data_IF_571877918991
#
_entry.id   IF_571877918991
#
_cell.length_a   1.000
_cell.length_b   1.000
_cell.length_c   1.000
_cell.angle_alpha   90.00
_cell.angle_beta   90.00
_cell.angle_gamma   90.00
#
_symmetry.space_group_name_H-M   'P 1'
#
loop_
_entity.id
_entity.type
_entity.pdbx_description
1 polymer ?
#
# COMPACT_ATOMS: atom_id res chain seq x y z
N UNK A 1 22.61 -0.20 7.04
CA UNK A 1 21.12 0.34 7.35
C UNK A 1 21.06 1.79 6.46
N UNK A 2 20.58 1.53 5.51
CA UNK A 2 20.33 2.82 4.44
C UNK A 2 18.49 3.06 4.87
N UNK A 3 18.78 4.43 5.72
CA UNK A 3 17.17 5.11 6.46
C UNK A 3 16.49 5.16 5.65
N UNK A 4 15.63 4.40 5.63
CA UNK A 4 14.43 4.70 4.87
C UNK A 4 13.56 5.78 5.77
N UNK A 5 13.58 6.98 4.48
CA UNK A 5 12.96 7.90 5.03
C UNK A 5 11.27 8.01 4.63
N UNK A 6 10.86 6.40 4.09
CA UNK A 6 9.28 6.15 4.33
C UNK A 6 8.90 5.92 5.39
N UNK A 7 9.55 5.16 6.18
CA UNK A 7 9.03 4.01 7.37
C UNK A 7 8.67 5.52 8.33
N UNK A 8 9.21 6.44 8.51
CA UNK A 8 9.26 7.56 9.70
C UNK A 8 7.90 8.43 9.35
N UNK A 9 7.55 8.04 7.82
CA UNK A 9 6.22 8.76 7.54
C UNK A 9 5.01 7.90 8.14
N UNK A 10 3.98 8.72 7.85
CA UNK A 10 2.42 8.12 8.49
C UNK A 10 1.81 7.00 7.40
N UNK A 11 1.99 5.62 7.53
CA UNK A 11 2.25 4.64 6.58
C UNK A 11 3.48 3.88 6.11
N UNK A 12 4.09 4.07 6.03
CA UNK A 12 5.87 4.20 5.69
C UNK A 12 5.77 2.61 6.16
N UNK A 13 5.33 2.19 7.19
CA UNK A 13 5.91 0.59 7.54
C UNK A 13 4.76 0.04 6.42
N UNK A 14 3.82 0.21 5.97
CA UNK A 14 2.59 -0.52 5.28
C UNK A 14 3.03 -0.24 3.78
N UNK A 15 3.90 -0.03 3.33
CA UNK A 15 4.74 0.64 2.38
C UNK A 15 5.51 0.13 2.23
N UNK A 16 6.57 -0.88 3.24
CA UNK A 16 8.02 -0.93 3.08
C UNK A 16 7.31 -2.70 3.33
N UNK A 17 6.51 -2.94 3.96
CA UNK A 17 6.05 -4.26 3.87
C UNK A 17 5.31 -4.58 2.49
N UNK A 18 4.02 -3.58 2.08
CA UNK A 18 3.70 -4.08 0.70
C UNK A 18 4.83 -4.15 -0.18
N UNK A 19 5.94 -3.13 -0.50
CA UNK A 19 7.02 -3.64 -1.44
C UNK A 19 7.63 -4.74 -0.99
N UNK A 20 7.94 -4.89 0.18
CA UNK A 20 8.73 -6.24 0.31
C UNK A 20 7.61 -7.82 -0.07
N UNK A 21 6.75 -7.81 -0.18
CA UNK A 21 5.64 -8.85 -0.57
C UNK A 21 5.55 -8.95 -2.00
N UNK A 22 5.58 -7.68 -2.55
CA UNK A 22 5.85 -7.68 -4.17
C UNK A 22 6.98 -7.81 -4.59
N UNK A 23 8.04 -8.01 -4.12
CA UNK A 23 9.61 -8.31 -4.11
C UNK A 23 9.37 -9.84 -3.93
N UNK A 24 8.62 -10.50 -2.84
CA UNK A 24 8.65 -12.14 -2.53
C UNK A 24 7.51 -12.76 -3.56
N UNK A 25 6.79 -11.89 -4.68
CA UNK A 25 5.54 -11.77 -5.20
C UNK A 25 4.30 -12.91 -4.27
N UNK A 26 4.17 -12.25 -3.00
CA UNK A 26 3.39 -12.82 -2.33
C UNK A 26 2.33 -11.32 -2.50
N UNK A 27 0.99 -12.00 -2.67
CA UNK A 27 -0.39 -11.18 -2.16
C UNK A 27 -0.99 -10.99 -0.80
N UNK A 28 -0.62 -9.93 -0.33
CA UNK A 28 -1.03 -9.71 1.04
C UNK A 28 -1.86 -8.12 1.17
N UNK A 29 -2.31 -7.73 2.09
CA UNK A 29 -3.30 -6.65 2.06
C UNK A 29 -2.26 -5.33 2.06
N UNK A 30 -1.25 -5.04 2.33
CA UNK A 30 -0.10 -4.21 2.23
C UNK A 30 0.69 -3.98 0.77
N UNK A 31 0.65 -5.54 -0.01
CA UNK A 31 1.39 -5.39 -1.05
C UNK A 31 -0.17 -5.08 -2.55
N UNK A 32 -0.95 -5.80 -2.00
CA UNK A 32 -2.34 -4.92 -2.77
C UNK A 32 -2.86 -3.46 -2.64
N UNK A 33 -2.71 -3.04 -1.42
CA UNK A 33 -2.68 -1.19 -1.24
C UNK A 33 -1.28 -1.08 -1.96
N UNK A 34 -0.28 -1.15 -1.58
CA UNK A 34 1.27 -0.91 -2.71
C UNK A 34 0.38 -0.59 -3.95
N UNK A 35 0.21 -1.51 -4.15
CA UNK A 35 -0.29 -1.80 -5.97
C UNK A 35 -1.75 -0.68 -6.22
N UNK A 36 -2.92 -0.68 -5.65
CA UNK A 36 -3.70 0.76 -5.72
C UNK A 36 -3.16 2.18 -6.10
N UNK A 37 -1.75 2.41 -4.41
CA UNK A 37 -1.16 3.37 -4.89
C UNK A 37 -0.37 3.22 -6.43
N UNK A 38 0.49 2.40 -6.62
CA UNK A 38 1.74 2.26 -7.72
C UNK A 38 2.10 3.47 -8.57
N UNK A 39 0.64 3.82 -9.30
CA UNK A 39 0.90 5.34 -10.28
C UNK A 39 1.31 6.11 -9.25
N UNK A 40 0.94 6.73 -8.36
CA UNK A 40 1.50 8.27 -7.37
C UNK A 40 2.64 7.91 -6.24
N UNK A 41 2.72 6.79 -6.34
CA UNK A 41 4.16 6.11 -5.50
C UNK A 41 5.41 6.11 -6.30
N UNK A 42 4.94 5.61 -7.83
CA UNK A 42 6.04 6.13 -9.39
C UNK A 42 6.80 7.42 -9.58
N UNK A 43 5.41 8.12 -9.02
CA UNK A 43 5.65 9.90 -9.37
C UNK A 43 6.55 10.00 -8.23
N UNK A 44 6.27 9.64 -6.97
CA UNK A 44 6.94 9.66 -5.96
C UNK A 44 8.73 9.51 -5.91
N UNK A 45 9.29 8.32 -7.04
CA UNK A 45 10.29 8.45 -7.24
C UNK A 45 10.58 6.74 -6.33
N UNK A 46 9.25 5.86 -6.12
CA UNK A 46 8.86 4.64 -5.52
C UNK A 46 9.00 3.45 -6.36
N UNK A 47 9.86 2.77 -6.57
CA UNK A 47 10.26 1.42 -7.77
C UNK A 47 9.17 0.68 -7.00
N UNK A 48 7.89 0.60 -7.39
CA UNK A 48 6.67 0.04 -7.21
C UNK A 48 6.53 -1.16 -7.98
N UNK A 49 6.48 -2.57 -8.22
CA UNK A 49 6.87 -3.78 -9.23
C UNK A 49 5.85 -3.66 -9.70
N UNK A 50 5.31 -4.53 -10.71
CA UNK A 50 4.36 -4.75 -11.93
C UNK A 50 3.15 -5.54 -10.92
N UNK A 51 2.28 -5.29 -11.21
CA UNK A 51 0.61 -5.00 -10.18
C UNK A 51 -0.24 -6.19 -11.14
N UNK A 52 -1.22 -6.46 -9.82
CA UNK A 52 -1.90 -7.47 -10.33
C UNK A 52 -2.93 -6.21 -11.39
N UNK A 53 -4.10 -6.72 -12.50
CA UNK A 53 -5.10 -5.77 -13.38
C UNK A 53 -6.07 -4.94 -12.31
N UNK A 54 -6.57 -5.75 -11.18
CA UNK A 54 -7.68 -5.33 -10.52
C UNK A 54 -6.74 -5.28 -9.46
N UNK A 55 -5.98 -4.59 -8.33
CA UNK A 55 -5.36 -4.55 -6.96
C UNK A 55 -6.76 -4.15 -5.77
N UNK A 56 -7.75 -3.42 -6.20
CA UNK A 56 -8.59 -2.68 -5.20
C UNK A 56 -9.66 -4.09 -5.11
N UNK A 57 -10.30 -4.11 -6.52
CA UNK A 57 -10.80 -5.81 -6.27
C UNK A 57 -10.44 -6.65 -5.03
N UNK A 58 -9.13 -7.25 -5.38
CA UNK A 58 -8.28 -8.38 -5.09
C UNK A 58 -8.15 -7.80 -3.63
N UNK A 59 -8.21 -7.07 -2.79
CA UNK A 59 -7.78 -6.30 -1.63
C UNK A 59 -9.19 -6.28 -0.49
N UNK A 60 -10.36 -5.65 -1.30
CA UNK A 60 -11.70 -6.17 -0.86
C UNK A 60 -12.14 -7.33 -0.37
N UNK A 61 -11.89 -8.37 -2.00
CA UNK A 61 -12.18 -9.38 -1.50
C UNK A 61 -11.61 -10.50 -0.53
N UNK A 62 -10.31 -9.94 -0.82
CA UNK A 62 -9.22 -10.37 0.84
C UNK A 62 -9.49 -10.35 1.90
N UNK A 63 -10.30 -9.00 2.52
CA UNK A 63 -10.36 -8.37 3.47
C UNK A 63 -12.10 -9.04 3.49
N UNK A 64 -12.54 -9.04 2.80
CA UNK A 64 -14.07 -9.97 2.92
C UNK A 64 -14.07 -11.41 3.15
N UNK A 65 -12.93 -12.23 2.51
CA UNK A 65 -12.82 -13.40 3.03
C UNK A 65 -12.51 -13.54 4.38
N UNK A 66 -11.84 -12.54 5.46
CA UNK A 66 -11.29 -12.41 6.71
C UNK A 66 -12.49 -12.13 7.29
N UNK A 67 -13.20 -11.14 7.20
CA UNK A 67 -14.62 -10.35 7.63
C UNK A 67 -15.23 -9.77 7.07
N UNK A 68 -16.21 -9.93 6.36
CA UNK A 68 -17.13 -9.20 5.39
C UNK A 68 -17.86 -8.56 6.24
N UNK A 69 -17.96 -8.20 7.34
CA UNK A 69 -18.84 -7.30 7.99
C UNK A 69 -17.92 -5.92 8.59
N UNK A 70 -16.05 -6.16 8.10
CA UNK A 70 -15.81 -4.91 8.51
C UNK A 70 -14.90 -4.63 7.57
N UNK A 71 -14.82 -5.39 6.27
CA UNK A 71 -14.36 -5.09 5.09
C UNK A 71 -14.47 -4.06 4.68
N UNK A 72 -15.85 -3.18 4.74
CA UNK A 72 -15.20 -2.20 3.70
C UNK A 72 -14.76 -0.83 4.78
N UNK A 73 -14.82 -1.19 6.56
CA UNK A 73 -14.26 -0.04 7.57
C UNK A 73 -12.97 -0.10 7.20
N UNK A 74 -12.13 -1.59 7.20
CA UNK A 74 -10.50 -1.79 6.93
C UNK A 74 -10.43 -1.41 5.97
N UNK A 75 -11.02 -1.67 4.43
CA UNK A 75 -10.82 -1.25 3.13
C UNK A 75 -9.93 0.49 3.20
N UNK A 76 -11.56 1.31 3.45
CA UNK A 76 -11.50 2.73 3.60
C UNK A 76 -10.17 3.57 4.80
N UNK A 77 -9.86 2.63 5.66
CA UNK A 77 -8.62 2.75 6.84
C UNK A 77 -7.72 3.08 6.50
N UNK A 78 -7.05 1.67 5.54
CA UNK A 78 -6.08 1.52 4.82
C UNK A 78 -5.85 2.50 3.39
N UNK A 79 -6.83 3.00 2.76
CA UNK A 79 -7.10 3.62 1.98
C UNK A 79 -6.50 5.22 2.60
N UNK A 80 -6.96 5.59 3.44
CA UNK A 80 -6.84 6.43 4.53
C UNK A 80 -5.26 6.71 4.52
N UNK A 81 -4.84 5.92 5.43
CA UNK A 81 -3.59 5.80 5.55
C UNK A 81 -2.24 5.80 4.15
N UNK A 82 -2.71 5.08 3.25
CA UNK A 82 -2.15 5.43 1.98
C UNK A 82 -2.00 6.69 1.67
N UNK A 83 -3.23 7.59 1.46
CA UNK A 83 -3.11 9.02 1.07
C UNK A 83 -2.21 9.83 1.96
N UNK A 84 -2.37 9.00 3.94
CA UNK A 84 -1.92 9.82 4.02
C UNK A 84 -0.34 9.79 3.83
N UNK A 85 0.56 8.74 3.71
CA UNK A 85 1.85 8.57 2.95
C UNK A 85 2.07 9.52 2.24
N UNK A 86 1.65 9.41 1.05
CA UNK A 86 1.47 9.83 -0.60
C UNK A 86 1.77 11.40 -0.14
N UNK A 87 0.54 12.06 0.67
CA UNK A 87 0.73 13.91 0.78
C UNK A 87 1.76 13.38 1.39
N UNK A 88 2.29 12.99 3.08
CA UNK A 88 3.67 13.29 3.20
C UNK A 88 4.86 13.33 2.53
N UNK A 89 5.00 12.25 1.70
CA UNK A 89 6.01 11.52 1.01
C UNK A 89 6.33 13.27 -0.07
N UNK A 90 5.00 14.00 -0.91
CA UNK A 90 5.00 14.36 -1.68
C UNK A 90 5.77 16.26 -1.29
N UNK A 91 5.41 16.16 0.21
CA UNK A 91 5.79 17.44 0.94
C UNK A 91 7.57 17.33 0.91
N UNK A 92 8.02 15.94 1.50
CA UNK A 92 9.73 15.90 1.27
C UNK A 92 9.83 15.56 0.18
N UNK A 93 9.63 15.33 -1.41
CA UNK A 93 10.29 15.00 -2.24
C UNK A 93 10.15 16.35 -3.34
#
# INVERSE_FOLDING_TARGET
>A
MRSSRSADLPGGDLIEEGLDDLRQHRRSVAALLVSIGAPRLRQLGLRVPRTEADPERCLYELLARSDPDSAHGRYNALVRRLVSFERAAACVS
#
